data_IF_374773385589
#
_entry.id   IF_374773385589
#
_cell.length_a   1.000
_cell.length_b   1.000
_cell.length_c   1.000
_cell.angle_alpha   90.00
_cell.angle_beta   90.00
_cell.angle_gamma   90.00
#
_symmetry.space_group_name_H-M   'P 1'
#
loop_
_entity.id
_entity.type
_entity.pdbx_description
1 polymer ?
#
# COMPACT_ATOMS: atom_id res chain seq x y z
N UNK A 1 -20.15 -23.11 15.23
CA UNK A 1 -18.64 -23.19 16.02
C UNK A 1 -17.79 -23.20 14.07
N UNK A 2 -17.74 -21.74 14.01
CA UNK A 2 -17.12 -20.98 12.65
C UNK A 2 -15.63 -21.39 12.51
N UNK A 3 -14.92 -22.37 11.88
CA UNK A 3 -14.11 -22.62 11.56
C UNK A 3 -12.53 -21.19 11.17
N UNK A 4 -12.03 -21.28 12.92
CA UNK A 4 -11.39 -20.08 12.73
C UNK A 4 -10.26 -20.67 11.74
N UNK A 5 -9.77 -20.20 10.75
CA UNK A 5 -8.76 -20.62 9.76
C UNK A 5 -7.06 -21.19 10.64
N UNK A 6 -6.87 -22.00 9.86
CA UNK A 6 -5.41 -22.56 9.97
C UNK A 6 -4.78 -21.77 9.13
N UNK A 7 -4.67 -20.64 8.98
CA UNK A 7 -3.27 -19.62 7.92
C UNK A 7 -2.07 -20.19 7.65
N UNK A 8 -2.07 -21.00 6.71
CA UNK A 8 -0.59 -22.04 6.25
C UNK A 8 0.42 -20.91 6.74
N UNK A 9 1.78 -21.60 7.03
CA UNK A 9 2.92 -21.13 7.01
C UNK A 9 3.53 -19.96 6.01
N UNK A 10 3.03 -20.76 4.55
CA UNK A 10 3.43 -19.57 3.61
C UNK A 10 2.14 -18.58 3.71
N UNK A 11 1.38 -18.21 3.86
CA UNK A 11 -0.02 -17.41 3.69
C UNK A 11 0.57 -16.31 5.01
N UNK A 12 1.07 -16.44 6.47
CA UNK A 12 1.88 -15.67 7.15
C UNK A 12 2.67 -15.23 6.44
N UNK A 13 4.09 -15.95 5.91
CA UNK A 13 5.25 -14.98 5.75
C UNK A 13 4.88 -14.16 4.59
N UNK A 14 3.77 -14.47 3.50
CA UNK A 14 2.94 -13.52 2.21
C UNK A 14 2.89 -12.41 3.02
N UNK A 15 1.63 -12.48 4.33
CA UNK A 15 0.87 -11.47 4.83
C UNK A 15 2.11 -10.44 5.87
N UNK A 16 3.30 -11.15 6.14
CA UNK A 16 4.06 -10.10 6.96
C UNK A 16 5.38 -9.61 5.65
N UNK A 17 5.41 -10.11 4.77
CA UNK A 17 5.65 -9.54 3.30
C UNK A 17 5.28 -8.32 2.93
N UNK A 18 4.27 -8.59 3.09
CA UNK A 18 3.23 -7.49 2.41
C UNK A 18 3.19 -6.14 3.91
N UNK A 19 3.33 -6.78 4.67
CA UNK A 19 3.24 -5.54 5.92
C UNK A 19 4.31 -4.76 5.88
N UNK A 20 5.52 -5.19 5.86
CA UNK A 20 7.18 -4.58 5.75
C UNK A 20 6.78 -3.88 4.72
N UNK A 21 6.54 -4.38 3.18
CA UNK A 21 6.30 -3.30 1.81
C UNK A 21 5.38 -1.95 2.04
N UNK A 22 4.35 -2.44 2.64
CA UNK A 22 3.66 -1.43 2.71
C UNK A 22 3.75 -0.20 4.06
N UNK A 23 4.63 -0.81 5.10
CA UNK A 23 4.96 -0.24 5.90
C UNK A 23 6.36 0.93 5.62
N UNK A 24 7.31 0.04 4.69
CA UNK A 24 7.98 1.08 3.82
C UNK A 24 7.84 1.80 2.94
N UNK A 25 6.76 1.74 1.97
CA UNK A 25 5.49 2.40 1.20
C UNK A 25 5.54 3.57 1.93
N UNK A 26 5.04 3.81 3.21
CA UNK A 26 4.12 4.66 3.93
C UNK A 26 5.58 5.59 4.45
N UNK A 27 6.49 5.19 4.98
CA UNK A 27 7.61 5.47 5.48
C UNK A 27 8.39 6.41 4.08
N UNK A 28 8.19 5.60 3.10
CA UNK A 28 8.78 6.76 2.17
C UNK A 28 7.99 7.83 1.84
N UNK A 29 6.79 7.40 1.76
CA UNK A 29 5.86 8.73 1.24
C UNK A 29 6.14 9.61 3.05
N UNK A 30 6.23 9.44 3.59
CA UNK A 30 6.26 10.17 5.05
C UNK A 30 8.11 10.94 4.79
N UNK A 31 8.62 10.58 4.31
CA UNK A 31 10.25 11.13 4.22
C UNK A 31 10.22 12.12 2.59
N UNK A 32 8.87 12.36 2.03
CA UNK A 32 8.82 12.72 0.78
C UNK A 32 9.75 12.48 -0.60
N UNK A 33 10.27 10.82 -0.02
CA UNK A 33 11.24 10.15 -1.11
C UNK A 33 10.31 9.39 -2.26
N UNK A 34 9.20 9.95 -3.04
CA UNK A 34 8.31 9.85 -4.02
C UNK A 34 9.11 9.44 -5.33
N UNK A 35 10.29 9.73 -5.48
CA UNK A 35 11.11 9.31 -6.51
C UNK A 35 11.36 8.19 -6.81
N UNK A 36 12.05 7.62 -5.06
CA UNK A 36 12.58 6.51 -4.93
C UNK A 36 11.26 5.04 -4.82
N UNK A 37 10.61 5.79 -4.05
CA UNK A 37 8.84 4.75 -4.40
C UNK A 37 8.47 4.80 -5.35
N UNK A 38 8.57 5.87 -6.75
CA UNK A 38 7.98 5.54 -8.07
C UNK A 38 9.23 4.73 -8.68
N UNK A 39 10.85 5.08 -8.86
CA UNK A 39 11.83 3.87 -9.28
C UNK A 39 11.11 2.20 -8.72
N UNK A 40 10.92 2.29 -7.26
CA UNK A 40 10.54 0.78 -6.75
C UNK A 40 9.57 0.62 -7.49
N UNK A 41 7.89 1.18 -7.68
CA UNK A 41 7.19 0.62 -8.54
C UNK A 41 6.58 0.41 -9.99
N UNK A 42 7.96 1.21 -10.71
CA UNK A 42 8.50 1.14 -11.73
C UNK A 42 8.92 -0.48 -12.12
N UNK A 43 9.79 -0.95 -11.24
CA UNK A 43 10.47 -2.29 -11.49
C UNK A 43 9.88 -3.17 -10.94
N UNK A 44 8.30 -3.24 -10.99
CA UNK A 44 7.20 -4.47 -10.30
C UNK A 44 6.30 -4.13 -11.53
N UNK A 45 5.37 -5.38 -12.04
CA UNK A 45 4.53 -5.53 -12.87
C UNK A 45 3.64 -4.77 -12.41
N UNK A 46 3.31 -3.57 -13.36
CA UNK A 46 1.73 -3.20 -12.97
C UNK A 46 0.35 -3.72 -13.04
N UNK A 47 0.08 -4.50 -13.71
CA UNK A 47 -0.89 -5.76 -13.10
C UNK A 47 -0.24 -6.05 -11.76
N UNK A 48 0.33 -7.21 -11.87
CA UNK A 48 0.67 -7.40 -10.57
C UNK A 48 0.73 -6.82 -9.17
N UNK A 49 0.87 -5.62 -9.67
CA UNK A 49 0.87 -4.66 -8.34
C UNK A 49 -0.54 -3.98 -7.55
N UNK A 50 -1.16 -3.92 -8.99
CA UNK A 50 -3.02 -3.47 -9.42
C UNK A 50 -3.45 -4.41 -8.61
N UNK A 51 -3.39 -5.69 -8.76
CA UNK A 51 -4.05 -7.30 -8.54
C UNK A 51 -3.62 -7.04 -6.79
N UNK A 52 -2.26 -7.24 -6.53
CA UNK A 52 -2.02 -7.30 -5.19
C UNK A 52 -3.02 -6.04 -4.38
N UNK A 53 -3.40 -4.94 -4.55
CA UNK A 53 -2.84 -3.84 -4.19
C UNK A 53 -5.25 -3.87 -4.21
N UNK A 54 -5.62 -4.46 -4.81
CA UNK A 54 -6.78 -5.13 -5.15
C UNK A 54 -7.21 -5.92 -3.62
N UNK A 55 -6.31 -6.73 -3.75
CA UNK A 55 -6.38 -8.18 -2.67
C UNK A 55 -6.32 -7.54 -1.59
N UNK A 56 -5.70 -6.31 -1.19
CA UNK A 56 -5.90 -5.79 0.30
C UNK A 56 -7.63 -5.25 0.39
N UNK A 57 -7.89 -5.99 1.21
CA UNK A 57 -9.31 -5.40 1.64
C UNK A 57 -9.33 -4.83 3.21
N UNK A 58 -10.56 -3.69 3.47
CA UNK A 58 -10.07 -3.35 5.08
C UNK A 58 -9.93 -4.53 5.98
N UNK A 59 -10.47 -5.79 6.32
CA UNK A 59 -10.07 -6.70 7.08
C UNK A 59 -8.67 -6.90 7.01
N UNK A 60 -7.87 -7.23 5.25
CA UNK A 60 -6.33 -7.19 5.51
C UNK A 60 -5.78 -6.70 5.59
N UNK A 61 -5.67 -4.83 5.46
CA UNK A 61 -5.34 -3.63 6.51
C UNK A 61 -5.39 -3.91 8.08
N UNK A 62 -6.74 -4.06 8.72
CA UNK A 62 -6.66 -4.62 9.81
C UNK A 62 -5.93 -5.75 10.63
N UNK A 63 -5.74 -6.99 10.10
CA UNK A 63 -4.50 -8.25 9.72
C UNK A 63 -3.10 -7.82 9.98
N UNK A 64 -2.79 -6.95 8.82
CA UNK A 64 -1.73 -6.32 8.45
C UNK A 64 -1.02 -5.38 10.02
N UNK A 65 -1.82 -4.87 10.70
CA UNK A 65 -1.25 -4.09 11.39
C UNK A 65 -0.53 -2.96 10.98
N UNK A 66 -1.00 -2.07 10.38
CA UNK A 66 0.17 -1.28 9.50
C UNK A 66 0.47 0.03 10.43
N UNK A 67 1.77 0.17 10.22
CA UNK A 67 2.35 1.51 11.32
C UNK A 67 1.73 2.99 11.06
N UNK A 68 0.68 3.04 11.00
CA UNK A 68 0.37 3.94 10.38
C UNK A 68 -1.26 4.39 10.81
N UNK A 69 -1.48 5.85 11.67
CA UNK A 69 -2.71 6.02 11.71
C UNK A 69 -3.80 6.65 11.04
N UNK A 70 -4.98 7.13 11.14
CA UNK A 70 -5.74 7.69 10.14
C UNK A 70 -5.75 9.22 9.73
N UNK A 71 -4.84 9.74 11.12
CA UNK A 71 -4.93 11.19 10.62
C UNK A 71 -3.59 11.72 10.21
N UNK A 72 -2.42 10.91 10.21
CA UNK A 72 -1.27 10.78 9.57
C UNK A 72 -1.30 10.21 7.98
N UNK A 73 -2.15 8.94 8.13
CA UNK A 73 -2.20 8.76 6.49
C UNK A 73 -3.39 9.94 5.83
N UNK A 74 -3.78 10.84 6.31
CA UNK A 74 -4.80 11.74 5.62
C UNK A 74 -3.69 12.94 5.62
N UNK A 75 -2.83 13.54 6.45
CA UNK A 75 -1.70 13.93 6.40
C UNK A 75 -0.96 13.53 4.98
N UNK A 76 -0.15 12.64 5.09
CA UNK A 76 0.51 12.32 3.70
C UNK A 76 -0.21 12.34 2.23
N UNK A 77 -1.66 11.85 2.53
CA UNK A 77 -2.10 11.73 0.83
C UNK A 77 -1.85 13.62 0.78
N UNK A 78 -2.34 14.26 1.49
CA UNK A 78 -2.66 15.39 1.01
C UNK A 78 -0.78 16.64 1.02
N UNK A 79 -0.06 15.97 2.24
CA UNK A 79 1.12 16.68 2.10
C UNK A 79 2.25 16.03 1.02
N UNK A 80 2.13 14.61 0.39
CA UNK A 80 2.59 14.17 -0.56
C UNK A 80 2.24 14.72 -1.46
N UNK A 81 2.87 15.06 -2.99
CA UNK A 81 2.38 15.05 -4.09
C UNK A 81 2.48 14.37 -4.81
N UNK A 82 1.00 13.27 -4.90
CA UNK A 82 0.75 12.11 -5.06
C UNK A 82 0.50 12.77 -6.52
N UNK A 83 0.22 13.28 -7.49
CA UNK A 83 0.56 13.89 -9.02
C UNK A 83 1.58 13.47 -9.62
N UNK A 84 2.56 14.45 -9.24
CA UNK A 84 4.13 13.84 -9.18
C UNK A 84 4.28 12.67 -9.27
N UNK A 85 4.04 11.89 -7.84
CA UNK A 85 4.17 10.74 -8.07
C UNK A 85 3.47 9.77 -8.65
N UNK A 86 2.36 9.86 -9.06
CA UNK A 86 1.49 9.60 -10.47
C UNK A 86 2.50 9.44 -11.89
N UNK A 87 3.00 11.05 -11.98
CA UNK A 87 3.39 10.94 -13.15
C UNK A 87 5.20 10.31 -13.03
N UNK A 88 5.48 10.51 -12.20
CA UNK A 88 7.06 9.39 -11.91
C UNK A 88 7.01 7.93 -12.46
N UNK A 89 5.76 7.51 -11.65
CA UNK A 89 5.53 6.27 -12.54
C UNK A 89 4.96 6.18 -13.74
N UNK A 90 4.61 7.22 -14.09
CA UNK A 90 3.97 6.62 -15.42
C UNK A 90 3.01 5.90 -15.97
N UNK A 91 3.17 5.15 -17.30
CA UNK A 91 2.04 4.03 -17.27
C UNK A 91 1.29 3.65 -16.06
N UNK A 92 0.08 3.46 -15.80
CA UNK A 92 -1.25 3.49 -14.72
C UNK A 92 -1.21 3.86 -13.59
N UNK A 93 0.58 4.86 -13.14
CA UNK A 93 0.37 5.93 -12.46
C UNK A 93 -0.84 6.26 -11.53
N UNK A 94 -1.77 7.12 -12.42
CA UNK A 94 -3.21 7.55 -11.82
C UNK A 94 -3.93 6.29 -11.19
N UNK A 95 -4.09 5.13 -12.08
CA UNK A 95 -4.68 4.02 -11.51
C UNK A 95 -3.84 3.66 -10.16
N UNK A 96 -2.71 3.62 -10.04
CA UNK A 96 -1.70 3.22 -8.76
C UNK A 96 -1.93 3.50 -7.65
N UNK A 97 -2.06 4.92 -7.98
CA UNK A 97 -2.05 6.39 -6.91
C UNK A 97 -3.57 6.12 -6.42
N UNK A 98 -4.62 6.18 -7.25
CA UNK A 98 -5.73 6.30 -6.65
C UNK A 98 -6.38 5.05 -5.80
N UNK A 99 -5.98 3.73 -6.38
CA UNK A 99 -5.77 2.64 -5.46
C UNK A 99 -4.96 2.93 -3.69
N UNK A 100 -4.04 3.08 -3.86
CA UNK A 100 -2.96 3.34 -2.64
C UNK A 100 -3.78 4.60 -2.27
N UNK A 101 -4.09 5.99 -2.47
CA UNK A 101 -5.15 6.72 -1.85
C UNK A 101 -6.18 5.48 -1.02
N UNK A 102 -6.95 5.36 -1.89
CA UNK A 102 -8.27 4.28 -1.28
C UNK A 102 -7.49 3.21 0.15
N UNK A 103 -6.33 2.53 -0.30
CA UNK A 103 -5.55 1.97 1.05
C UNK A 103 -5.64 2.83 2.21
N UNK A 104 -4.84 4.02 1.77
CA UNK A 104 -4.41 5.21 3.06
C UNK A 104 -5.79 5.19 3.47
N UNK A 105 -6.97 5.40 2.65
CA UNK A 105 -8.47 6.43 3.47
C UNK A 105 -9.00 5.14 3.96
N UNK A 106 -9.34 3.64 3.41
CA UNK A 106 -10.03 3.00 3.93
C UNK A 106 -10.24 2.39 5.34
N UNK A 107 -9.88 3.34 6.42
CA UNK A 107 -10.06 2.89 8.00
C UNK A 107 -11.21 3.94 8.12
N UNK A 108 -12.28 3.62 7.76
CA UNK A 108 -13.52 4.11 8.81
C UNK A 108 -13.97 2.84 9.33
#
# INVERSE_FOLDING_TARGET
MSNQGNKNLMDLLNDKMLQVKLNNAIDMLKKGNTEELAKKLNKMDKNELIEKINEIDENKLKELNLKIDKDEMKKLINEVDMNSLSQLIGDRGDEIIDKLKKLLDSNQ
#
